data_IF_616023118359
#
_entry.id   IF_616023118359
#
_cell.length_a   1.000
_cell.length_b   1.000
_cell.length_c   1.000
_cell.angle_alpha   90.00
_cell.angle_beta   90.00
_cell.angle_gamma   90.00
#
_symmetry.space_group_name_H-M   'P 1'
#
loop_
_entity.id
_entity.type
_entity.pdbx_description
1 polymer ?
#
# COMPACT_ATOMS: atom_id res chain seq x y z
N UNK A 1 19.61 -3.97 -21.70
CA UNK A 1 18.39 -4.34 -22.60
C UNK A 1 17.95 -5.84 -21.80
N UNK A 2 19.38 -6.94 -21.66
CA UNK A 2 18.86 -7.96 -20.96
C UNK A 2 18.11 -7.92 -19.25
N UNK A 3 18.60 -7.23 -18.76
CA UNK A 3 17.78 -7.04 -17.28
C UNK A 3 16.97 -6.52 -17.66
N UNK A 4 16.08 -5.69 -18.30
CA UNK A 4 14.90 -5.22 -18.10
C UNK A 4 14.07 -6.42 -18.93
N UNK A 5 14.47 -6.98 -20.05
CA UNK A 5 13.56 -8.28 -20.60
C UNK A 5 13.21 -9.20 -20.01
N UNK A 6 14.07 -9.87 -19.00
CA UNK A 6 14.59 -10.48 -17.21
C UNK A 6 13.81 -10.17 -16.29
N UNK A 7 13.62 -8.54 -15.43
CA UNK A 7 12.63 -7.86 -15.06
C UNK A 7 11.34 -8.67 -15.32
N UNK A 8 10.91 -8.15 -16.73
CA UNK A 8 9.42 -8.30 -17.53
C UNK A 8 9.03 -9.72 -16.98
N UNK A 9 9.89 -10.74 -17.08
CA UNK A 9 9.22 -12.46 -17.05
C UNK A 9 9.40 -12.54 -15.70
N UNK A 10 9.89 -11.92 -14.85
CA UNK A 10 9.45 -12.26 -13.27
C UNK A 10 8.26 -11.55 -12.68
N UNK A 11 8.01 -10.11 -13.49
CA UNK A 11 6.23 -9.92 -13.16
C UNK A 11 5.61 -10.75 -14.26
N UNK A 12 5.92 -11.74 -14.42
CA UNK A 12 4.51 -12.37 -15.70
C UNK A 12 4.42 -11.76 -16.90
N UNK A 13 5.12 -10.81 -17.63
CA UNK A 13 4.69 -10.07 -18.59
C UNK A 13 5.72 -10.75 -19.54
N UNK A 14 4.99 -10.87 -21.09
CA UNK A 14 5.94 -11.63 -22.36
C UNK A 14 5.68 -10.13 -22.95
N UNK A 15 7.04 -9.17 -23.75
CA UNK A 15 6.98 -8.33 -24.48
C UNK A 15 7.48 -8.64 -26.41
N UNK A 16 6.86 -8.58 -27.13
CA UNK A 16 7.38 -9.19 -28.58
C UNK A 16 7.10 -7.50 -29.03
N UNK A 17 7.89 -7.10 -30.04
CA UNK A 17 8.07 -5.58 -30.37
C UNK A 17 7.58 -5.91 -31.55
N UNK A 18 6.62 -5.20 -32.30
CA UNK A 18 6.23 -5.08 -33.64
C UNK A 18 6.80 -4.07 -34.71
N UNK A 19 6.72 -3.16 -34.20
CA UNK A 19 7.62 -2.02 -34.90
C UNK A 19 8.50 -1.40 -34.31
N UNK A 20 10.06 -1.55 -34.57
CA UNK A 20 11.30 -1.08 -33.56
C UNK A 20 10.39 0.59 -33.48
N UNK A 21 11.28 1.51 -32.26
CA UNK A 21 11.67 2.45 -32.21
C UNK A 21 12.47 3.35 -32.48
N UNK A 22 12.63 4.87 -32.09
CA UNK A 22 13.71 5.65 -33.01
C UNK A 22 14.36 6.06 -32.22
N UNK A 23 15.74 6.48 -32.36
CA UNK A 23 16.63 6.65 -30.88
C UNK A 23 17.17 5.74 -29.93
N UNK A 24 17.18 6.58 -29.19
CA UNK A 24 18.08 5.43 -27.66
C UNK A 24 16.89 5.52 -27.05
N UNK A 25 16.85 4.42 -25.77
CA UNK A 25 15.54 3.94 -24.83
C UNK A 25 15.74 5.51 -23.76
N UNK A 26 14.84 6.08 -24.11
CA UNK A 26 14.66 7.45 -23.31
C UNK A 26 15.16 6.72 -21.25
N UNK A 27 15.47 7.80 -20.46
CA UNK A 27 16.09 7.46 -19.33
C UNK A 27 14.55 7.08 -18.07
N UNK A 28 13.19 7.75 -18.78
CA UNK A 28 12.27 8.12 -17.81
C UNK A 28 12.29 8.59 -16.23
N UNK A 29 13.02 9.18 -16.24
CA UNK A 29 12.84 10.04 -14.64
C UNK A 29 11.81 10.24 -14.18
N UNK A 30 11.81 10.30 -12.68
CA UNK A 30 10.76 10.83 -11.90
C UNK A 30 10.23 12.03 -12.82
N UNK A 31 8.73 11.69 -12.74
CA UNK A 31 8.03 13.10 -13.66
C UNK A 31 7.92 13.01 -14.86
N UNK A 32 8.73 11.97 -15.68
CA UNK A 32 8.58 12.20 -17.50
C UNK A 32 7.53 11.82 -17.41
N UNK A 33 6.77 12.93 -18.48
CA UNK A 33 5.59 12.62 -19.38
C UNK A 33 5.21 11.57 -20.44
N UNK A 34 4.83 10.16 -20.45
CA UNK A 34 5.13 9.55 -21.55
C UNK A 34 3.57 9.51 -22.22
N UNK A 35 3.09 10.13 -23.82
CA UNK A 35 1.69 9.90 -24.17
C UNK A 35 1.95 8.37 -24.97
N UNK A 36 1.04 7.84 -25.31
CA UNK A 36 1.06 6.74 -26.45
C UNK A 36 -0.73 6.29 -26.65
N UNK A 37 -0.80 5.57 -27.52
CA UNK A 37 -1.54 4.72 -27.92
C UNK A 37 -1.89 3.69 -27.61
N UNK A 38 -3.05 2.72 -27.17
CA UNK A 38 -2.61 1.68 -26.47
C UNK A 38 -4.31 0.84 -26.57
N UNK A 39 -4.31 -0.60 -27.09
CA UNK A 39 -5.03 -1.22 -27.62
C UNK A 39 -5.43 -2.50 -26.21
N UNK A 40 -6.15 -2.52 -25.25
CA UNK A 40 -6.22 -3.55 -24.43
C UNK A 40 -6.92 -5.02 -25.41
N UNK A 41 -6.70 -6.42 -25.21
CA UNK A 41 -7.31 -7.50 -25.85
C UNK A 41 -7.32 -8.24 -24.11
N UNK A 42 -9.30 -9.00 -24.12
CA UNK A 42 -8.66 -10.19 -23.39
C UNK A 42 -8.20 -11.73 -23.99
N UNK A 43 -6.94 -12.21 -23.04
CA UNK A 43 -6.22 -12.87 -23.65
C UNK A 43 -7.39 -14.50 -24.12
N UNK A 44 -8.78 -14.55 -24.10
CA UNK A 44 -9.49 -15.48 -24.50
C UNK A 44 -9.24 -15.66 -26.18
N UNK A 45 -9.12 -16.98 -26.60
CA UNK A 45 -9.63 -17.24 -27.79
C UNK A 45 -10.08 -16.48 -29.05
N UNK A 46 -11.20 -15.17 -28.56
CA UNK A 46 -11.73 -14.77 -29.12
C UNK A 46 -11.29 -13.19 -30.01
N UNK A 47 -10.03 -12.50 -28.48
CA UNK A 47 -9.50 -11.52 -28.90
C UNK A 47 -10.50 -10.43 -28.78
N UNK A 48 -11.32 -10.28 -27.46
CA UNK A 48 -12.15 -9.32 -27.10
C UNK A 48 -11.46 -7.99 -26.93
N UNK A 49 -11.92 -6.74 -27.30
CA UNK A 49 -11.26 -5.53 -27.44
C UNK A 49 -12.20 -5.42 -25.69
N UNK A 50 -11.04 -4.79 -25.16
CA UNK A 50 -11.46 -4.47 -23.73
C UNK A 50 -11.08 -3.30 -23.58
N UNK A 51 -10.16 -2.50 -24.08
CA UNK A 51 -9.98 -0.55 -24.08
C UNK A 51 -9.40 -0.49 -25.47
N UNK A 52 -9.16 0.67 -25.83
CA UNK A 52 -8.67 1.66 -27.06
C UNK A 52 -8.53 2.52 -27.17
N UNK A 53 -7.66 3.18 -27.09
CA UNK A 53 -7.64 4.95 -26.65
C UNK A 53 -7.39 5.64 -28.27
N UNK A 54 -7.68 4.77 -29.32
CA UNK A 54 -7.72 5.59 -30.65
C UNK A 54 -9.47 5.33 -30.45
N UNK A 55 -9.89 4.16 -30.41
CA UNK A 55 -11.35 4.47 -30.95
C UNK A 55 -11.51 5.55 -29.73
N UNK A 56 -11.08 5.85 -28.80
CA UNK A 56 -11.45 6.84 -27.82
C UNK A 56 -11.11 8.57 -28.48
N UNK A 57 -10.40 8.22 -29.59
CA UNK A 57 -9.92 9.82 -29.86
C UNK A 57 -8.94 10.57 -29.24
N UNK A 58 -8.77 9.84 -27.85
CA UNK A 58 -7.55 10.57 -27.01
C UNK A 58 -6.72 9.40 -26.46
N UNK A 59 -5.11 10.17 -26.78
CA UNK A 59 -3.78 9.30 -26.27
C UNK A 59 -3.95 9.13 -24.86
N UNK A 60 -3.48 7.85 -23.76
CA UNK A 60 -3.07 7.87 -22.48
C UNK A 60 -1.92 8.95 -22.31
N UNK A 61 -2.03 9.73 -21.15
CA UNK A 61 -1.05 10.42 -20.62
C UNK A 61 -0.62 9.83 -19.41
N UNK A 62 0.41 9.04 -19.03
CA UNK A 62 1.40 8.58 -17.93
C UNK A 62 2.32 9.54 -17.53
N UNK A 63 2.77 9.95 -16.27
CA UNK A 63 3.76 10.07 -15.33
C UNK A 63 4.43 9.27 -14.73
N UNK A 64 5.80 8.94 -14.87
CA UNK A 64 6.40 7.92 -14.33
C UNK A 64 7.11 8.36 -12.72
N UNK A 65 7.26 7.54 -12.24
CA UNK A 65 7.61 7.39 -10.72
C UNK A 65 6.07 8.14 -9.78
N UNK A 66 5.19 8.33 -10.33
CA UNK A 66 4.11 8.59 -9.56
C UNK A 66 2.93 7.35 -10.04
N UNK A 67 3.86 6.27 -8.62
CA UNK A 67 2.83 5.03 -8.07
C UNK A 67 0.90 5.15 -8.71
N UNK A 68 0.70 6.10 -9.33
CA UNK A 68 -1.07 6.53 -8.75
C UNK A 68 -1.69 5.99 -10.21
N UNK A 69 -1.03 4.82 -10.87
CA UNK A 69 -1.84 4.26 -12.10
C UNK A 69 -1.40 3.08 -12.40
N UNK A 70 -2.05 2.16 -12.46
CA UNK A 70 -1.55 0.51 -12.85
C UNK A 70 0.28 0.36 -13.29
N UNK A 71 0.53 -0.19 -11.89
CA UNK A 71 2.33 -0.47 -12.35
C UNK A 71 2.80 -1.25 -13.14
N UNK A 72 1.72 -2.43 -13.96
CA UNK A 72 2.25 -2.41 -15.65
C UNK A 72 2.14 -1.40 -16.20
N UNK A 73 1.75 -0.50 -16.35
CA UNK A 73 1.71 0.43 -17.83
C UNK A 73 3.09 1.13 -17.25
N UNK A 74 3.72 1.37 -16.52
CA UNK A 74 5.19 2.19 -15.97
C UNK A 74 6.28 1.51 -16.59
N UNK A 75 5.80 -0.06 -16.11
CA UNK A 75 7.02 -1.29 -16.19
C UNK A 75 7.11 -1.29 -17.99
N UNK A 76 5.80 -1.45 -18.64
CA UNK A 76 6.59 -2.14 -19.83
C UNK A 76 6.49 -0.49 -20.94
N UNK A 77 5.78 0.96 -20.52
CA UNK A 77 6.38 1.91 -21.16
C UNK A 77 7.75 2.20 -21.65
N UNK A 78 8.35 2.18 -19.85
CA UNK A 78 9.79 2.24 -19.76
C UNK A 78 10.80 1.17 -20.09
N UNK A 79 10.40 0.29 -21.12
CA UNK A 79 11.05 -0.88 -21.88
C UNK A 79 10.68 -0.28 -23.69
N UNK A 80 10.32 1.14 -23.83
CA UNK A 80 9.99 1.11 -25.05
C UNK A 80 10.43 2.34 -25.44
N UNK A 81 11.04 2.56 -27.28
CA UNK A 81 11.73 3.72 -27.50
C UNK A 81 10.47 4.45 -27.85
N UNK A 82 10.99 5.79 -28.24
CA UNK A 82 10.06 6.57 -28.91
C UNK A 82 9.41 5.88 -30.35
N UNK A 83 8.38 5.95 -30.17
CA UNK A 83 7.61 5.25 -31.54
C UNK A 83 7.10 3.65 -31.97
N UNK A 84 7.87 3.29 -30.84
CA UNK A 84 7.92 1.82 -30.78
C UNK A 84 6.40 1.16 -30.75
N UNK A 85 6.29 0.19 -31.27
CA UNK A 85 4.84 -0.36 -31.17
C UNK A 85 5.34 -1.77 -30.66
N UNK A 86 4.88 -2.09 -29.73
CA UNK A 86 5.16 -3.50 -28.94
C UNK A 86 3.51 -4.67 -28.16
N UNK A 87 3.80 -5.25 -28.41
CA UNK A 87 2.82 -5.67 -27.93
C UNK A 87 3.19 -6.69 -26.18
N UNK A 88 2.05 -7.09 -25.88
CA UNK A 88 2.95 -7.35 -24.05
C UNK A 88 1.56 -8.14 -24.21
N UNK A 89 2.19 -9.56 -23.75
CA UNK A 89 0.86 -10.75 -23.02
C UNK A 89 1.71 -10.67 -21.41
N UNK A 90 0.67 -9.97 -20.76
CA UNK A 90 0.53 -9.65 -19.26
C UNK A 90 -0.20 -11.21 -18.59
N UNK A 91 0.38 -12.53 -18.33
CA UNK A 91 0.04 -13.35 -17.58
C UNK A 91 0.24 -12.98 -16.03
N UNK A 92 -0.37 -11.54 -15.53
CA UNK A 92 -0.63 -11.36 -14.44
C UNK A 92 -1.47 -12.66 -13.84
N UNK A 93 -1.12 -12.90 -12.48
CA UNK A 93 -1.66 -13.92 -11.42
C UNK A 93 -2.68 -13.18 -11.30
N UNK A 94 -4.06 -13.26 -11.87
CA UNK A 94 -5.48 -12.84 -11.84
C UNK A 94 -5.88 -13.70 -10.75
N UNK A 95 -5.33 -12.96 -9.58
CA UNK A 95 -6.10 -13.68 -8.46
C UNK A 95 -7.46 -13.62 -9.10
N UNK A 96 -8.06 -14.55 -8.17
CA UNK A 96 -9.63 -14.90 -8.30
C UNK A 96 -10.82 -13.55 -8.89
N UNK A 97 -11.26 -14.09 -10.17
CA UNK A 97 -12.43 -12.63 -10.24
C UNK A 97 -13.39 -12.66 -8.47
N UNK A 98 -13.26 -11.26 -8.21
CA UNK A 98 -13.27 -10.70 -7.00
C UNK A 98 -12.44 -10.35 -5.94
N UNK A 99 -11.00 -10.86 -6.15
CA UNK A 99 -10.13 -10.22 -5.20
C UNK A 99 -9.07 -9.11 -5.82
N UNK A 100 -10.25 -8.39 -6.81
CA UNK A 100 -9.64 -7.09 -7.01
C UNK A 100 -10.05 -6.05 -6.14
N UNK A 101 -9.17 -5.86 -5.08
CA UNK A 101 -9.24 -4.51 -3.70
C UNK A 101 -8.68 -3.61 -5.11
N UNK A 102 -9.61 -2.78 -5.16
CA UNK A 102 -9.45 -1.54 -5.91
C UNK A 102 -8.74 -0.63 -4.57
N UNK A 103 -7.84 0.25 -5.02
CA UNK A 103 -6.52 1.02 -4.73
C UNK A 103 -7.41 2.01 -3.89
N UNK A 104 -7.35 2.31 -2.51
CA UNK A 104 -7.88 2.90 -1.23
C UNK A 104 -8.55 4.48 -1.65
N UNK A 105 -7.64 4.84 -2.58
CA UNK A 105 -8.18 6.55 -3.34
C UNK A 105 -9.56 5.85 -4.14
N UNK A 106 -9.62 5.04 -4.62
CA UNK A 106 -10.85 4.92 -5.72
C UNK A 106 -12.22 4.56 -5.36
N UNK A 107 -12.35 3.73 -3.84
CA UNK A 107 -13.30 3.85 -3.08
C UNK A 107 -13.94 4.73 -2.43
N UNK A 108 -15.38 4.83 -2.00
CA UNK A 108 -16.45 5.76 -1.67
C UNK A 108 -15.94 5.57 0.00
N UNK A 109 -16.09 6.72 0.53
CA UNK A 109 -15.75 6.63 2.08
C UNK A 109 -16.53 6.04 2.87
N UNK A 110 -17.77 5.31 2.14
CA UNK A 110 -18.80 4.47 3.14
C UNK A 110 -17.63 2.84 2.31
N UNK A 111 -17.58 2.49 1.52
CA UNK A 111 -16.82 1.59 1.23
C UNK A 111 -15.69 1.54 1.69
N UNK A 112 -14.98 2.26 2.12
CA UNK A 112 -13.34 2.21 2.90
C UNK A 112 -13.65 1.81 4.58
N UNK A 113 -14.99 2.40 5.58
CA UNK A 113 -15.33 2.20 6.46
C UNK A 113 -15.53 0.69 6.14
N UNK A 114 -16.17 0.03 5.72
CA UNK A 114 -16.67 -1.26 5.18
C UNK A 114 -15.67 -2.51 5.68
N UNK A 115 -14.64 -1.53 4.79
CA UNK A 115 -13.22 -2.55 4.33
C UNK A 115 -12.80 -3.02 5.35
N UNK A 116 -12.38 -1.97 6.44
CA UNK A 116 -11.47 -1.90 7.56
C UNK A 116 -11.58 -2.99 7.94
N UNK A 117 -12.90 -3.51 8.95
CA UNK A 117 -13.10 -4.35 9.67
C UNK A 117 -12.20 -5.69 9.13
N UNK A 118 -12.71 -5.74 7.71
CA UNK A 118 -12.25 -7.24 6.34
C UNK A 118 -10.55 -7.15 6.77
N UNK A 119 -10.02 -6.59 6.38
CA UNK A 119 -8.71 -5.86 6.68
C UNK A 119 -7.83 -5.65 8.19
N UNK A 120 -8.68 -5.27 8.81
CA UNK A 120 -7.96 -5.65 10.34
C UNK A 120 -8.52 -7.26 10.58
N UNK A 121 -9.09 -7.97 10.02
CA UNK A 121 -9.65 -9.50 10.33
C UNK A 121 -8.15 -10.24 9.62
N UNK A 122 -8.15 -10.08 8.25
CA UNK A 122 -7.37 -10.50 7.78
C UNK A 122 -5.71 -10.19 8.26
N UNK A 123 -5.30 -9.06 8.76
CA UNK A 123 -4.22 -8.97 9.40
C UNK A 123 -3.91 -9.87 10.54
N UNK A 124 -5.08 -9.67 11.31
CA UNK A 124 -5.13 -10.69 12.79
C UNK A 124 -4.79 -12.25 12.34
N UNK A 125 -5.49 -12.53 10.93
CA UNK A 125 -5.29 -13.97 10.67
C UNK A 125 -3.89 -14.12 10.50
N UNK A 126 -3.03 -13.68 9.07
CA UNK A 126 -1.86 -13.58 9.28
C UNK A 126 -0.76 -13.39 10.25
N UNK A 127 -1.13 -12.30 11.10
CA UNK A 127 -0.42 -12.46 12.50
C UNK A 127 0.19 -13.59 12.79
N UNK A 128 -1.08 -14.40 13.28
CA UNK A 128 -1.66 -15.42 14.19
C UNK A 128 -0.77 -16.77 13.21
N UNK A 129 -0.78 -16.70 12.06
CA UNK A 129 0.40 -17.55 10.95
C UNK A 129 1.46 -17.26 10.82
N UNK A 130 2.36 -16.06 11.87
CA UNK A 130 3.90 -16.09 11.68
C UNK A 130 4.07 -15.05 10.56
N UNK A 131 3.13 -14.61 9.97
CA UNK A 131 3.16 -13.82 8.55
C UNK A 131 3.25 -12.31 9.44
N UNK A 132 4.10 -12.10 9.72
CA UNK A 132 4.22 -10.47 10.57
C UNK A 132 4.43 -9.21 10.13
N UNK A 133 5.10 -9.44 8.97
CA UNK A 133 5.57 -8.69 7.64
C UNK A 133 4.04 -8.07 7.13
N UNK A 134 3.68 -9.22 7.04
CA UNK A 134 2.24 -8.99 5.98
C UNK A 134 1.11 -8.49 6.75
N UNK A 135 1.08 -8.98 7.93
CA UNK A 135 0.23 -8.70 8.69
C UNK A 135 -0.29 -7.10 9.00
N UNK A 136 1.20 -6.68 9.17
CA UNK A 136 1.95 -4.93 9.18
C UNK A 136 0.96 -4.66 8.33
N UNK A 137 1.54 -4.77 7.13
CA UNK A 137 1.23 -3.82 6.15
C UNK A 137 -0.64 -4.41 5.88
N UNK A 138 -1.27 -4.90 6.37
CA UNK A 138 -2.79 -4.85 6.48
C UNK A 138 -3.13 -4.49 7.43
N UNK A 139 -2.49 -3.82 8.64
CA UNK A 139 -3.24 -3.28 9.63
C UNK A 139 -2.61 -1.42 9.46
N UNK A 140 -1.65 -1.29 8.53
CA UNK A 140 -1.16 -0.25 7.84
C UNK A 140 -2.29 0.42 6.60
N UNK A 141 -2.54 -0.63 5.76
CA UNK A 141 -3.85 -0.18 4.88
C UNK A 141 -4.87 0.18 5.32
N UNK A 142 -5.52 -0.68 6.61
CA UNK A 142 -6.41 -0.18 7.43
C UNK A 142 -6.46 1.30 8.68
N UNK A 143 -5.07 1.34 9.12
CA UNK A 143 -4.88 2.84 9.32
C UNK A 143 -5.13 4.14 8.23
N UNK A 144 -4.33 3.63 7.15
CA UNK A 144 -4.54 4.70 6.38
C UNK A 144 -5.72 5.02 5.51
N UNK A 145 -7.19 4.02 5.77
CA UNK A 145 -8.03 3.97 5.18
C UNK A 145 -8.93 5.45 6.33
N UNK A 146 -9.09 5.16 7.51
CA UNK A 146 -9.34 5.87 8.75
C UNK A 146 -8.70 7.09 8.76
N UNK A 147 -7.34 7.34 8.43
CA UNK A 147 -7.04 8.78 8.53
C UNK A 147 -7.59 9.25 7.45
N UNK A 148 -7.62 8.98 6.09
CA UNK A 148 -8.06 9.59 5.03
C UNK A 148 -9.24 9.97 5.35
N UNK A 149 -10.50 9.17 6.07
CA UNK A 149 -11.51 9.79 6.22
C UNK A 149 -11.63 11.05 7.75
N UNK A 150 -10.67 10.74 8.67
CA UNK A 150 -10.77 11.52 9.66
C UNK A 150 -9.84 12.86 8.91
N UNK A 151 -9.25 12.59 8.01
CA UNK A 151 -8.92 14.06 7.64
C UNK A 151 -10.27 14.93 6.92
N UNK A 152 -10.97 14.41 6.88
CA UNK A 152 -12.25 15.42 6.35
C UNK A 152 -13.04 15.86 7.49
N UNK A 153 -12.75 15.40 8.48
CA UNK A 153 -13.82 15.70 10.09
C UNK A 153 -12.51 17.04 10.33
N UNK A 154 -13.19 17.82 11.17
CA UNK A 154 -12.58 18.93 12.13
C UNK A 154 -11.73 18.06 13.43
N UNK A 155 -10.54 18.58 13.43
CA UNK A 155 -9.79 18.04 14.74
C UNK A 155 -10.79 18.54 15.93
N UNK A 156 -10.98 17.37 16.89
CA UNK A 156 -11.77 17.22 18.12
C UNK A 156 -12.95 17.33 18.13
N UNK A 157 -13.43 17.14 16.92
CA UNK A 157 -15.41 17.23 16.56
C UNK A 157 -15.23 15.65 16.73
N UNK A 158 -16.84 15.16 17.47
CA UNK A 158 -16.90 14.01 17.96
C UNK A 158 -16.85 12.40 17.06
N UNK A 159 -16.96 12.68 15.83
CA UNK A 159 -16.53 12.60 14.21
C UNK A 159 -15.15 11.78 14.30
N UNK A 160 -14.48 13.06 14.39
CA UNK A 160 -12.96 12.99 14.45
C UNK A 160 -12.49 12.33 15.32
N UNK A 161 -12.94 12.05 16.63
CA UNK A 161 -12.43 11.19 18.22
C UNK A 161 -13.03 9.59 18.04
N UNK A 162 -13.93 9.76 17.25
CA UNK A 162 -14.63 8.45 17.31
C UNK A 162 -13.66 7.26 15.85
N UNK A 163 -13.12 8.49 14.74
CA UNK A 163 -12.09 7.74 14.00
C UNK A 163 -10.80 7.22 14.72
N UNK A 164 -10.92 8.59 15.49
CA UNK A 164 -9.02 8.06 16.30
C UNK A 164 -9.62 6.52 17.18
N UNK A 165 -10.51 6.61 18.13
CA UNK A 165 -10.66 5.39 18.50
C UNK A 165 -10.81 4.33 17.89
N UNK A 166 -11.20 4.32 16.42
CA UNK A 166 -11.13 2.87 15.61
C UNK A 166 -9.68 2.98 15.21
N UNK A 167 -8.72 3.95 15.02
CA UNK A 167 -7.25 4.17 14.63
C UNK A 167 -6.72 2.85 15.70
N UNK A 168 -6.82 3.52 17.03
CA UNK A 168 -5.97 3.28 17.89
C UNK A 168 -5.80 1.85 18.24
N UNK A 169 -6.93 0.64 18.21
CA UNK A 169 -6.54 -0.66 17.92
C UNK A 169 -5.46 -1.50 16.70
N UNK A 170 -5.66 -0.82 15.67
CA UNK A 170 -4.88 -0.96 14.49
C UNK A 170 -3.64 -0.69 14.78
N UNK A 171 -3.53 0.42 15.35
CA UNK A 171 -2.37 1.28 15.35
C UNK A 171 -1.52 -0.11 16.69
N UNK A 172 -1.88 -0.27 18.02
CA UNK A 172 -1.70 -0.89 18.84
C UNK A 172 -1.29 -2.37 18.04
N UNK A 173 -2.12 -3.29 17.16
CA UNK A 173 -1.62 -4.22 16.35
C UNK A 173 -0.67 -3.73 15.38
N UNK A 174 -0.46 -2.85 14.94
CA UNK A 174 0.97 -2.76 13.94
C UNK A 174 1.75 -2.34 14.78
N UNK A 175 2.06 -1.13 15.90
CA UNK A 175 3.28 -1.58 16.80
C UNK A 175 3.49 -3.62 17.57
N UNK A 176 2.40 -3.99 17.94
CA UNK A 176 2.90 -5.01 18.36
C UNK A 176 3.63 -5.91 17.07
N UNK A 177 3.20 -6.04 16.09
CA UNK A 177 3.88 -6.53 14.48
C UNK A 177 5.51 -5.83 14.50
N UNK A 178 5.59 -4.62 15.01
CA UNK A 178 7.18 -4.03 14.78
C UNK A 178 7.99 -3.90 16.25
N UNK A 179 7.62 -4.53 17.30
CA UNK A 179 8.12 -5.27 18.26
C UNK A 179 8.64 -6.69 17.82
N UNK A 180 7.76 -7.42 16.98
CA UNK A 180 8.17 -8.42 16.69
C UNK A 180 8.89 -9.25 15.75
N UNK A 181 9.32 -7.42 14.79
CA UNK A 181 10.29 -7.66 13.80
C UNK A 181 11.54 -6.97 14.37
N UNK A 182 11.56 -6.43 15.37
CA UNK A 182 12.92 -5.49 16.25
C UNK A 182 12.88 -4.02 15.72
N UNK A 183 11.73 -3.42 15.25
CA UNK A 183 12.00 -2.19 14.58
C UNK A 183 11.09 -0.98 16.00
N UNK A 184 12.12 -0.98 16.87
CA UNK A 184 11.73 -0.24 17.89
C UNK A 184 11.04 1.08 18.39
N UNK A 185 11.62 1.70 17.33
CA UNK A 185 11.53 3.37 16.89
C UNK A 185 10.37 3.75 17.04
N UNK A 186 9.73 2.84 15.79
CA UNK A 186 8.03 3.12 15.30
C UNK A 186 7.11 3.02 16.54
N UNK A 187 7.49 1.80 17.21
CA UNK A 187 6.51 1.32 18.35
C UNK A 187 6.65 2.48 19.52
N UNK A 188 7.99 3.44 19.39
CA UNK A 188 8.00 4.30 20.76
C UNK A 188 7.65 5.85 19.92
N UNK A 189 7.31 5.92 18.97
CA UNK A 189 6.37 7.06 18.83
C UNK A 189 5.16 7.20 18.27
N UNK A 190 4.69 5.87 17.68
CA UNK A 190 3.10 5.24 17.74
C UNK A 190 2.37 5.50 19.09
N UNK A 191 2.91 4.62 20.17
CA UNK A 191 2.64 4.48 21.35
C UNK A 191 2.40 5.99 22.23
N UNK A 192 3.84 6.85 21.86
CA UNK A 192 3.62 7.96 22.76
C UNK A 192 2.42 9.01 21.83
N UNK A 193 2.53 9.19 20.54
CA UNK A 193 1.75 10.01 20.01
C UNK A 193 -0.28 9.22 20.77
N UNK A 194 -0.28 7.87 20.93
CA UNK A 194 -1.67 8.00 21.80
C UNK A 194 -1.70 8.15 23.06
N UNK A 195 -0.43 7.95 23.70
CA UNK A 195 -0.52 8.08 25.46
C UNK A 195 -0.59 9.82 25.62
N UNK A 196 -0.41 10.73 24.30
CA UNK A 196 -0.52 11.90 24.78
C UNK A 196 -1.92 12.63 24.70
N UNK A 197 -2.30 11.44 24.06
CA UNK A 197 -3.99 11.70 23.23
C UNK A 197 -4.99 10.58 24.47
N UNK A 198 -4.58 9.49 24.65
CA UNK A 198 -5.34 8.46 25.83
C UNK A 198 -4.36 7.90 26.91
N UNK A 199 -4.31 8.38 28.37
CA UNK A 199 -2.86 8.45 28.93
C UNK A 199 -4.12 7.08 29.77
N UNK A 200 -4.76 6.53 29.71
CA UNK A 200 -5.53 5.29 29.96
C UNK A 200 -4.91 4.34 29.26
N UNK A 201 -4.45 4.34 28.22
CA UNK A 201 -4.22 3.04 27.23
C UNK A 201 -3.21 2.41 27.59
N UNK A 202 -3.47 1.07 28.91
CA UNK A 202 -3.22 0.29 29.54
C UNK A 202 -1.68 -0.44 27.92
N UNK A 203 -2.43 -0.68 27.33
CA UNK A 203 -1.53 -1.92 26.09
C UNK A 203 -0.62 -0.56 25.31
N UNK A 204 -1.17 0.61 25.27
CA UNK A 204 0.12 1.31 24.63
C UNK A 204 1.54 1.50 25.65
N UNK A 205 1.14 1.80 27.16
CA UNK A 205 2.09 1.94 28.06
C UNK A 205 2.88 0.26 27.85
N UNK A 206 2.36 -0.87 27.91
CA UNK A 206 2.94 -1.82 27.62
C UNK A 206 3.89 -2.26 26.33
N UNK A 207 3.37 -1.89 25.56
CA UNK A 207 4.49 -1.90 24.08
C UNK A 207 5.60 -0.79 24.39
N UNK A 208 4.95 0.44 24.51
CA UNK A 208 6.17 1.40 24.66
C UNK A 208 7.14 0.96 25.41
N UNK A 209 7.02 0.62 27.15
CA UNK A 209 7.58 -0.24 28.05
C UNK A 209 9.02 -1.06 27.22
N UNK A 210 7.86 -2.28 26.70
CA UNK A 210 9.15 -2.99 25.96
C UNK A 210 9.91 -2.49 24.84
N UNK A 211 9.62 -1.59 24.16
CA UNK A 211 10.72 -0.79 22.99
C UNK A 211 11.58 -0.24 23.71
N UNK A 212 11.42 0.87 24.97
CA UNK A 212 12.35 0.90 25.62
C UNK A 212 13.08 0.18 26.63
N UNK A 213 12.91 -0.93 26.86
CA UNK A 213 13.53 -1.72 27.25
C UNK A 213 14.41 -2.69 26.43
N UNK A 214 14.23 -2.75 25.34
CA UNK A 214 14.51 -3.13 24.00
C UNK A 214 15.79 -1.97 23.41
N UNK A 215 15.90 -1.03 23.86
CA UNK A 215 16.56 0.10 23.60
C UNK A 215 17.65 0.83 24.76
N UNK A 216 17.82 0.22 25.18
CA UNK A 216 18.28 0.23 26.75
C UNK A 216 18.17 1.52 27.50
N UNK A 217 16.72 2.35 27.27
CA UNK A 217 16.26 3.13 28.10
C UNK A 217 15.31 2.84 29.38
N UNK A 218 16.21 2.28 30.68
CA UNK A 218 15.41 1.14 31.08
C UNK A 218 14.80 2.52 32.48
N UNK A 219 15.03 3.53 32.42
CA UNK A 219 13.95 4.52 33.40
C UNK A 219 12.74 4.69 32.83
N UNK A 220 12.55 4.97 31.27
CA UNK A 220 11.88 5.27 31.03
C UNK A 220 10.52 3.86 30.75
N UNK A 221 11.34 2.64 30.29
CA UNK A 221 10.71 1.63 30.72
C UNK A 221 10.18 1.31 31.84
N UNK A 222 10.55 1.31 33.44
CA UNK A 222 9.86 1.60 34.36
C UNK A 222 9.32 1.70 34.57
N UNK A 223 9.30 3.54 34.36
CA UNK A 223 8.19 4.32 34.17
C UNK A 223 6.51 3.67 33.42
N UNK A 224 6.83 3.22 32.58
CA UNK A 224 5.54 2.84 31.60
C UNK A 224 5.25 1.75 32.29
N UNK A 225 5.91 0.38 32.60
CA UNK A 225 5.49 -0.69 33.62
C UNK A 225 5.25 -0.47 34.82
N UNK A 226 5.26 0.87 35.56
CA UNK A 226 4.84 0.76 36.48
C UNK A 226 3.24 1.54 36.33
N UNK A 227 2.68 2.24 35.21
CA UNK A 227 1.97 2.77 34.86
C UNK A 227 0.73 1.55 34.18
N UNK A 228 1.66 1.07 33.73
CA UNK A 228 0.75 -0.64 33.31
C UNK A 228 0.21 -0.97 34.94
N UNK A 229 0.60 -1.52 35.81
CA UNK A 229 0.32 -1.66 37.37
C UNK A 229 -0.27 -1.13 37.67
N UNK A 230 -0.74 0.55 37.57
CA UNK A 230 -1.53 1.49 37.91
C UNK A 230 -3.16 1.32 37.56
N UNK A 231 -3.11 0.98 35.96
CA UNK A 231 -4.06 1.11 35.31
C UNK A 231 -5.23 -0.19 35.13
N UNK A 232 -4.40 -1.60 35.60
CA UNK A 232 -4.47 -2.77 35.51
C UNK A 232 -5.45 -3.05 36.79
#
# INVERSE_FOLDING_TARGET
MADIIARLREDGIQKRVIQEGRGELPDFQDGTKATFHYRTLHSDNEGTVLDDSRARGKPMELIIGKKFKLPVWETIVCTMREGEIAQFLCDIKVESPGTYQQDPWAMTDEEKAKAVPLIHQEGNRLYREGHVKEAAAKYYDAIACLKNLQMKEQPGSPEWIQLDQQITPLLLNYCQCKLVVEEYYEVLDHCSSILNKYDDNVKAYFKRGKAHAAVWNAQEAQADFAKVLELD
#
